data_IF_309914434830
#
_entry.id   IF_309914434830
#
_cell.length_a   1.000
_cell.length_b   1.000
_cell.length_c   1.000
_cell.angle_alpha   90.00
_cell.angle_beta   90.00
_cell.angle_gamma   90.00
#
_symmetry.space_group_name_H-M   'P 1'
#
loop_
_entity.id
_entity.type
_entity.pdbx_description
1 polymer ?
#
# COMPACT_ATOMS: atom_id res chain seq x y z
N UNK A 1 43.71 -65.94 -15.60
CA UNK A 1 42.73 -64.85 -15.54
C UNK A 1 42.04 -64.54 -14.31
N UNK A 2 42.89 -63.55 -13.43
CA UNK A 2 41.93 -62.61 -12.42
C UNK A 2 41.77 -61.61 -12.72
N UNK A 3 40.58 -60.73 -13.02
CA UNK A 3 39.94 -59.39 -13.20
C UNK A 3 39.44 -58.83 -12.15
N UNK A 4 40.77 -57.78 -11.42
CA UNK A 4 40.10 -57.17 -10.45
C UNK A 4 38.73 -56.20 -10.71
N UNK A 5 37.80 -55.51 -10.13
CA UNK A 5 37.48 -54.99 -10.65
C UNK A 5 37.58 -53.67 -9.43
N UNK A 6 37.28 -52.40 -9.83
CA UNK A 6 37.84 -51.30 -8.76
C UNK A 6 37.04 -50.71 -9.00
N UNK A 7 35.70 -50.12 -8.46
CA UNK A 7 34.29 -49.09 -8.42
C UNK A 7 35.23 -47.78 -7.79
N UNK A 8 35.13 -46.89 -7.88
CA UNK A 8 35.12 -45.31 -7.76
C UNK A 8 33.85 -45.13 -7.10
N UNK A 9 33.69 -44.91 -5.72
CA UNK A 9 32.52 -44.31 -5.19
C UNK A 9 32.33 -43.09 -5.27
N UNK A 10 32.15 -42.08 -5.99
CA UNK A 10 31.98 -40.50 -6.63
C UNK A 10 31.05 -40.24 -5.19
N UNK A 11 31.85 -39.35 -4.23
CA UNK A 11 30.81 -39.09 -3.19
C UNK A 11 30.06 -37.63 -3.76
N UNK A 12 29.01 -37.19 -4.19
CA UNK A 12 28.58 -35.74 -4.71
C UNK A 12 28.43 -35.15 -3.43
N UNK A 13 29.01 -34.21 -3.12
CA UNK A 13 28.45 -33.51 -1.84
C UNK A 13 27.94 -31.90 -1.98
N UNK A 14 26.20 -32.15 -2.44
CA UNK A 14 25.85 -31.01 -2.41
C UNK A 14 25.74 -29.77 -1.59
N UNK A 15 27.00 -29.30 -1.80
CA UNK A 15 26.62 -27.51 -0.90
C UNK A 15 25.47 -26.89 -0.95
N UNK A 16 24.48 -26.73 -0.16
CA UNK A 16 23.69 -25.68 -0.16
C UNK A 16 23.93 -24.60 0.22
N UNK A 17 24.35 -23.55 -0.71
CA UNK A 17 24.83 -22.34 -0.20
C UNK A 17 23.60 -21.31 0.54
N UNK A 18 23.47 -21.67 1.69
CA UNK A 18 22.43 -20.64 1.69
C UNK A 18 22.56 -19.00 2.03
N UNK A 19 22.16 -18.88 0.89
CA UNK A 19 22.41 -17.12 0.49
C UNK A 19 21.79 -15.96 1.88
N UNK A 20 22.41 -15.93 2.94
CA UNK A 20 21.73 -14.98 4.10
C UNK A 20 21.70 -13.75 3.58
N UNK A 21 20.36 -13.26 2.56
CA UNK A 21 20.36 -11.80 2.56
C UNK A 21 20.17 -11.63 4.06
N UNK A 22 20.93 -10.54 3.93
CA UNK A 22 20.58 -9.63 5.39
C UNK A 22 19.03 -8.76 5.20
N UNK A 23 18.22 -9.26 5.91
CA UNK A 23 16.84 -8.26 5.67
C UNK A 23 17.17 -6.88 6.62
N UNK A 24 17.60 -5.76 5.90
CA UNK A 24 17.51 -4.64 6.96
C UNK A 24 15.93 -4.88 7.76
N UNK A 25 15.58 -4.52 8.66
CA UNK A 25 14.31 -4.27 8.64
C UNK A 25 13.61 -3.34 8.11
N UNK A 26 12.29 -3.32 7.30
CA UNK A 26 11.84 -2.49 6.84
C UNK A 26 11.43 -1.33 7.84
N UNK A 27 11.75 -0.09 6.84
CA UNK A 27 11.78 1.14 8.16
C UNK A 27 10.17 0.92 8.08
N UNK A 28 9.31 2.04 9.13
CA UNK A 28 8.15 1.94 9.27
C UNK A 28 7.54 3.14 8.40
N UNK A 29 6.41 3.65 7.39
CA UNK A 29 6.16 4.99 6.56
C UNK A 29 5.70 5.35 7.77
N UNK A 30 6.58 7.23 7.85
CA UNK A 30 6.43 7.62 8.90
C UNK A 30 5.14 8.44 8.30
N UNK A 31 4.49 8.85 9.51
CA UNK A 31 2.81 9.82 9.16
C UNK A 31 3.33 10.50 9.86
N UNK A 32 3.15 12.50 9.39
CA UNK A 32 3.51 13.61 10.12
C UNK A 32 2.28 14.60 9.25
N UNK A 33 1.84 15.10 10.02
CA UNK A 33 1.09 16.40 9.90
C UNK A 33 2.20 17.53 9.30
N UNK A 34 1.45 17.84 8.34
CA UNK A 34 2.15 19.29 7.33
C UNK A 34 1.79 20.24 7.22
N UNK A 35 1.90 21.24 6.51
CA UNK A 35 1.45 22.58 6.18
C UNK A 35 1.89 23.11 4.91
N UNK A 36 0.49 23.45 3.92
CA UNK A 36 0.31 24.20 2.54
C UNK A 36 0.67 25.56 2.52
N UNK A 37 1.51 25.81 2.23
CA UNK A 37 2.09 27.74 2.02
C UNK A 37 2.05 28.22 3.38
N UNK A 38 2.54 27.20 4.45
CA UNK A 38 2.24 27.39 5.97
C UNK A 38 0.49 27.10 6.30
N UNK A 39 -0.39 27.13 5.58
CA UNK A 39 -1.70 26.61 6.32
C UNK A 39 -1.66 25.55 6.70
N UNK A 40 -2.33 24.96 7.97
CA UNK A 40 -2.37 23.86 8.60
C UNK A 40 -3.23 23.00 8.23
N UNK A 41 -3.98 24.06 7.49
CA UNK A 41 -5.53 23.78 7.26
C UNK A 41 -6.01 23.90 5.75
N UNK A 42 -6.51 23.03 5.17
CA UNK A 42 -7.33 23.26 3.62
C UNK A 42 -8.45 22.14 3.38
N UNK A 43 -9.02 22.78 2.68
CA UNK A 43 -10.36 21.64 1.71
C UNK A 43 -12.14 22.90 2.22
N UNK A 44 -12.35 22.05 1.80
CA UNK A 44 -14.18 22.78 1.87
C UNK A 44 -15.13 21.65 3.20
N UNK A 45 -15.32 21.91 4.11
CA UNK A 45 -14.82 22.56 5.04
C UNK A 45 -13.19 22.53 5.18
N UNK A 46 -12.31 23.35 6.18
CA UNK A 46 -10.98 23.60 6.05
C UNK A 46 -10.59 22.18 7.40
N UNK A 47 -9.87 21.59 6.78
CA UNK A 47 -9.00 20.23 7.24
C UNK A 47 -7.50 20.04 7.32
N UNK A 48 -7.06 19.11 8.88
CA UNK A 48 -5.43 19.05 9.04
C UNK A 48 -5.14 18.39 8.08
N UNK A 49 -3.56 19.03 7.68
CA UNK A 49 -2.83 17.92 6.27
C UNK A 49 -1.94 17.20 7.13
N UNK A 50 -1.84 15.92 6.57
CA UNK A 50 -0.46 15.06 6.43
C UNK A 50 0.42 14.76 5.29
N UNK A 51 1.14 14.55 5.62
CA UNK A 51 2.43 14.02 4.86
C UNK A 51 2.33 11.65 5.31
N UNK A 52 3.24 11.02 4.24
CA UNK A 52 3.71 10.24 4.45
C UNK A 52 4.75 9.94 3.68
N UNK A 53 6.24 9.72 4.82
CA UNK A 53 6.98 9.30 3.70
C UNK A 53 7.78 8.00 4.34
N UNK A 54 8.33 7.54 3.12
CA UNK A 54 8.86 6.34 2.34
C UNK A 54 10.25 6.06 1.80
N UNK A 55 10.84 5.50 1.62
CA UNK A 55 11.69 5.44 0.90
C UNK A 55 12.02 3.60 0.46
N UNK A 56 13.04 3.15 -0.17
CA UNK A 56 13.65 1.86 -1.23
C UNK A 56 13.50 1.02 -0.08
N UNK A 57 13.74 0.55 1.04
CA UNK A 57 12.91 -0.27 2.05
C UNK A 57 11.70 -0.39 2.12
N UNK A 58 10.94 0.40 2.06
CA UNK A 58 9.49 0.32 2.21
C UNK A 58 8.54 -0.08 0.90
N UNK A 59 9.53 -1.02 0.15
CA UNK A 59 8.89 -1.91 -0.76
C UNK A 59 7.89 -3.15 -0.15
N UNK A 60 6.59 -2.98 -0.96
CA UNK A 60 5.80 -4.32 -0.06
C UNK A 60 5.15 -3.63 0.96
N UNK A 61 5.54 -2.07 1.75
CA UNK A 61 4.71 -2.01 2.56
C UNK A 61 3.48 -1.00 2.22
N UNK A 62 2.70 -1.15 3.08
CA UNK A 62 1.66 -0.35 2.62
C UNK A 62 0.95 0.86 4.24
N UNK A 63 0.23 1.91 3.61
CA UNK A 63 -0.55 2.70 4.40
C UNK A 63 -1.88 3.28 4.42
N UNK A 64 -2.86 3.50 4.87
CA UNK A 64 -4.33 3.98 4.83
C UNK A 64 -4.25 5.11 4.93
N UNK A 65 -5.17 5.93 3.84
CA UNK A 65 -5.85 7.25 4.22
C UNK A 65 -7.01 7.19 4.40
N UNK A 66 -7.86 7.86 5.25
CA UNK A 66 -9.26 7.85 5.30
C UNK A 66 -9.79 8.90 4.94
N UNK A 67 -11.07 9.45 4.47
CA UNK A 67 -11.40 10.80 4.54
C UNK A 67 -12.80 10.93 5.45
N UNK A 68 -13.18 11.70 6.28
CA UNK A 68 -14.60 11.96 6.68
C UNK A 68 -14.65 13.18 7.07
N UNK A 69 -16.55 13.45 6.58
CA UNK A 69 -16.98 14.84 6.83
C UNK A 69 -18.53 14.50 7.81
N UNK A 70 -18.60 14.46 9.16
CA UNK A 70 -19.41 14.38 9.59
C UNK A 70 -20.79 15.22 9.32
N UNK A 71 -21.86 14.63 9.78
CA UNK A 71 -23.45 14.80 9.01
C UNK A 71 -23.51 16.54 10.42
N UNK A 72 -23.72 17.21 9.21
CA UNK A 72 -23.93 18.99 10.09
C UNK A 72 -23.08 20.00 9.32
N UNK A 73 -22.01 18.99 8.41
CA UNK A 73 -21.14 20.31 8.50
C UNK A 73 -21.39 20.87 7.29
N UNK A 74 -21.00 22.14 7.21
CA UNK A 74 -21.37 23.22 6.19
C UNK A 74 -19.94 23.69 5.44
N UNK A 75 -20.27 23.25 4.11
CA UNK A 75 -19.40 24.13 3.18
C UNK A 75 -18.98 25.65 2.86
N UNK A 76 -18.25 26.30 2.21
CA UNK A 76 -18.23 27.76 1.81
C UNK A 76 -19.28 28.07 1.48
N UNK A 77 -20.30 27.27 0.67
CA UNK A 77 -21.61 28.37 0.12
C UNK A 77 -22.58 28.07 1.08
N UNK A 78 -22.41 27.42 2.17
CA UNK A 78 -23.59 27.23 3.34
C UNK A 78 -24.15 26.12 3.11
N UNK A 79 -23.48 25.09 2.26
CA UNK A 79 -24.87 23.77 1.90
C UNK A 79 -24.41 22.86 3.23
N UNK A 80 -25.33 22.08 4.11
CA UNK A 80 -25.30 21.64 5.08
C UNK A 80 -25.12 19.96 4.41
N UNK A 81 -24.35 19.10 4.53
CA UNK A 81 -24.28 17.74 4.67
C UNK A 81 -25.28 16.73 5.69
N UNK A 82 -26.73 16.13 5.15
CA UNK A 82 -27.65 15.35 6.25
C UNK A 82 -26.43 14.21 6.90
N UNK A 83 -25.49 13.81 6.04
CA UNK A 83 -25.29 12.43 6.60
C UNK A 83 -23.66 12.38 6.47
N UNK A 84 -23.15 11.18 7.23
CA UNK A 84 -21.45 11.66 7.07
C UNK A 84 -20.62 11.05 5.93
N UNK A 85 -20.39 11.65 5.15
CA UNK A 85 -19.34 11.31 4.00
C UNK A 85 -18.02 10.87 4.66
N UNK A 86 -18.15 9.50 3.98
CA UNK A 86 -16.68 8.65 4.17
C UNK A 86 -15.97 7.85 2.86
N UNK A 87 -14.34 8.08 2.82
CA UNK A 87 -13.86 7.15 2.39
C UNK A 87 -12.59 6.39 2.90
N UNK A 88 -11.87 5.55 2.25
CA UNK A 88 -11.29 4.81 2.88
C UNK A 88 -9.59 4.12 1.89
N UNK A 89 -8.64 4.52 2.06
CA UNK A 89 -7.86 4.13 0.70
C UNK A 89 -6.65 3.36 1.54
N UNK A 90 -5.92 2.69 0.75
CA UNK A 90 -4.32 1.87 0.73
C UNK A 90 -3.86 1.90 -0.16
N UNK A 91 -2.85 2.33 0.13
CA UNK A 91 -1.26 3.04 -0.41
C UNK A 91 -0.41 1.84 -0.23
N UNK A 92 -0.43 0.81 -1.50
CA UNK A 92 0.71 0.13 -1.41
C UNK A 92 1.96 0.56 -2.30
N UNK A 93 3.20 0.58 -1.65
CA UNK A 93 4.28 0.91 -2.51
C UNK A 93 4.89 -0.67 -2.90
N UNK A 94 4.18 -0.54 -4.62
CA UNK A 94 5.16 -2.07 -5.10
C UNK A 94 6.60 -1.80 -5.72
N UNK A 95 7.08 -0.64 -6.09
CA UNK A 95 8.49 -0.52 -6.78
C UNK A 95 8.99 1.00 -6.12
N UNK A 96 10.44 0.61 -6.20
CA UNK A 96 10.60 1.64 -5.71
C UNK A 96 12.31 1.88 -6.31
N UNK A 97 12.74 3.40 -7.34
CA UNK A 97 14.16 3.20 -7.88
C UNK A 97 14.43 5.10 -7.81
N UNK A 98 15.82 5.35 -8.13
CA UNK A 98 15.93 6.88 -8.19
C UNK A 98 15.28 7.83 -9.19
N UNK A 99 14.70 7.12 -9.98
CA UNK A 99 13.82 8.09 -11.16
C UNK A 99 12.24 7.68 -10.87
N UNK A 100 11.34 6.03 -10.10
CA UNK A 100 10.70 6.17 -10.07
C UNK A 100 10.15 5.43 -8.57
N UNK A 101 9.01 5.54 -8.88
CA UNK A 101 7.92 4.88 -7.61
C UNK A 101 6.49 4.18 -8.37
N UNK A 102 6.50 3.21 -7.95
CA UNK A 102 5.24 2.23 -8.06
C UNK A 102 4.24 2.12 -6.91
N UNK A 103 2.26 2.85 -7.27
CA UNK A 103 2.03 2.47 -5.94
C UNK A 103 0.67 1.84 -6.54
N UNK A 104 0.21 0.94 -5.97
CA UNK A 104 -0.99 0.32 -5.83
C UNK A 104 -2.00 0.95 -5.36
N UNK A 105 -3.17 1.60 -5.67
CA UNK A 105 -4.02 2.32 -4.32
C UNK A 105 -5.70 1.66 -4.44
N UNK A 106 -5.81 0.84 -3.47
CA UNK A 106 -7.35 0.63 -3.45
C UNK A 106 -8.00 1.48 -2.99
N UNK A 107 -9.51 2.49 -3.45
CA UNK A 107 -10.14 3.48 -2.87
C UNK A 107 -11.52 2.35 -2.85
N UNK A 108 -12.29 3.31 -1.37
CA UNK A 108 -13.71 2.50 -1.56
C UNK A 108 -14.18 4.10 -0.93
N UNK A 109 -15.63 4.41 -1.78
CA UNK A 109 -16.10 4.79 -0.72
C UNK A 109 -17.77 4.44 0.16
N UNK A 110 -16.81 4.90 1.33
CA UNK A 110 -17.66 4.10 2.38
C UNK A 110 -19.28 4.84 3.00
N UNK A 111 -19.09 5.93 2.52
CA UNK A 111 -20.41 6.52 2.62
C UNK A 111 -21.96 5.82 2.89
N UNK A 112 -22.58 5.73 3.65
CA UNK A 112 -23.95 4.94 3.76
C UNK A 112 -24.81 6.15 3.57
N UNK A 113 -25.42 6.03 2.48
CA UNK A 113 -26.75 6.85 2.10
C UNK A 113 -27.77 6.34 2.63
N UNK A 114 -28.13 7.60 3.69
CA UNK A 114 -29.70 7.26 4.20
C UNK A 114 -30.52 8.03 3.39
N UNK A 115 -32.01 7.93 3.55
CA UNK A 115 -32.97 8.81 3.30
C UNK A 115 -33.07 10.55 2.96
N UNK A 116 -32.07 10.91 3.18
CA UNK A 116 -31.53 12.48 3.48
C UNK A 116 -30.98 12.56 2.01
N UNK A 117 -29.92 11.90 1.55
CA UNK A 117 -29.22 12.04 0.41
C UNK A 117 -29.00 11.54 -0.83
N UNK A 118 -29.52 11.39 -1.63
CA UNK A 118 -29.62 10.20 -2.88
C UNK A 118 -28.70 9.99 -3.05
N UNK A 119 -26.92 11.16 -3.34
CA UNK A 119 -25.89 9.98 -4.07
C UNK A 119 -24.52 10.93 -3.21
N UNK A 120 -23.58 10.72 -2.86
CA UNK A 120 -22.42 10.65 -2.75
C UNK A 120 -21.29 10.41 -3.73
N UNK A 121 -21.22 11.06 -4.60
CA UNK A 121 -20.14 10.06 -5.09
C UNK A 121 -18.49 10.96 -5.20
N UNK A 122 -17.83 10.06 -5.39
CA UNK A 122 -16.16 10.72 -5.56
C UNK A 122 -15.39 11.02 -6.91
N UNK A 123 -15.34 12.34 -6.85
CA UNK A 123 -15.30 12.62 -8.91
C UNK A 123 -13.61 12.36 -8.97
N UNK A 124 -13.15 12.89 -7.79
CA UNK A 124 -11.23 13.24 -8.34
C UNK A 124 -10.97 12.97 -6.90
N UNK A 125 -9.35 12.97 -6.63
CA UNK A 125 -8.65 12.47 -5.43
C UNK A 125 -6.94 12.81 -5.91
N UNK A 126 -6.51 12.90 -5.14
CA UNK A 126 -4.82 13.12 -5.79
C UNK A 126 -4.04 13.26 -4.13
N UNK A 127 -2.54 13.64 -4.44
CA UNK A 127 -1.18 13.91 -3.54
C UNK A 127 -0.47 14.89 -4.37
N UNK A 128 0.10 15.83 -3.41
CA UNK A 128 1.47 16.52 -3.38
C UNK A 128 2.47 15.18 -3.68
N UNK A 129 3.42 15.46 -4.12
CA UNK A 129 5.21 14.34 -4.06
C UNK A 129 6.42 15.65 -4.03
N UNK A 130 6.57 14.73 -3.09
CA UNK A 130 8.60 15.69 -2.82
C UNK A 130 9.75 14.81 -2.42
N UNK A 131 10.47 14.90 -3.41
CA UNK A 131 10.51 15.99 -4.51
C UNK A 131 9.79 15.78 -5.69
N UNK A 132 9.21 16.88 -6.81
CA UNK A 132 8.37 16.88 -7.18
C UNK A 132 8.50 15.69 -9.02
N UNK A 133 7.55 15.00 -8.85
CA UNK A 133 6.92 13.79 -9.74
C UNK A 133 5.91 14.11 -10.87
N UNK A 134 5.48 13.71 -11.77
CA UNK A 134 4.61 13.22 -13.10
C UNK A 134 4.31 11.71 -12.46
N UNK A 135 2.88 11.73 -12.64
CA UNK A 135 2.23 10.40 -12.75
C UNK A 135 1.56 9.54 -14.09
N UNK A 136 1.34 8.66 -14.40
CA UNK A 136 0.85 7.74 -15.51
C UNK A 136 0.04 6.33 -14.80
N UNK A 137 -1.14 6.34 -14.83
CA UNK A 137 -1.82 5.19 -14.51
C UNK A 137 -0.90 4.12 -15.30
N UNK A 138 -0.38 3.18 -14.92
CA UNK A 138 0.24 1.99 -14.90
C UNK A 138 -1.01 0.56 -15.50
N UNK A 139 -2.06 0.78 -13.92
CA UNK A 139 -3.45 0.06 -14.66
C UNK A 139 -4.11 1.06 -13.93
N UNK A 140 -5.39 1.27 -15.34
CA UNK A 140 -6.46 2.69 -14.82
C UNK A 140 -7.37 1.54 -14.10
N UNK A 141 -8.20 2.37 -12.96
CA UNK A 141 -9.52 1.92 -12.17
C UNK A 141 -10.74 1.93 -13.08
N UNK A 142 -11.70 0.87 -13.11
CA UNK A 142 -12.92 1.00 -13.25
C UNK A 142 -14.00 2.32 -13.53
N UNK A 143 -13.94 3.10 -12.48
CA UNK A 143 -13.98 4.58 -12.33
C UNK A 143 -12.95 5.77 -12.60
N UNK A 144 -11.85 5.23 -12.00
CA UNK A 144 -10.76 6.25 -11.83
C UNK A 144 -9.79 5.93 -13.66
N UNK A 145 -9.71 6.41 -14.38
CA UNK A 145 -9.52 5.76 -15.17
C UNK A 145 -8.87 7.09 -16.23
N UNK A 146 -8.22 8.41 -15.86
CA UNK A 146 -7.95 9.56 -15.90
C UNK A 146 -6.51 9.74 -15.08
N UNK A 147 -5.65 10.26 -15.45
CA UNK A 147 -4.64 10.98 -14.40
C UNK A 147 -4.10 12.32 -15.44
N UNK A 148 -4.13 13.11 -14.16
CA UNK A 148 -3.32 14.61 -14.93
C UNK A 148 -2.21 14.45 -14.49
N UNK A 149 -1.45 14.32 -15.08
CA UNK A 149 0.06 15.01 -14.57
C UNK A 149 -0.09 16.33 -14.58
N UNK A 150 -0.09 17.23 -13.28
CA UNK A 150 0.51 18.21 -13.32
C UNK A 150 1.06 19.28 -14.40
N UNK A 151 0.41 20.23 -15.31
CA UNK A 151 1.21 20.96 -16.19
C UNK A 151 2.92 21.01 -15.58
N UNK A 152 3.84 20.62 -15.96
CA UNK A 152 5.22 20.78 -15.26
C UNK A 152 5.67 21.26 -13.49
N UNK A 153 4.77 20.60 -12.69
CA UNK A 153 5.24 20.33 -11.61
C UNK A 153 4.74 21.25 -10.42
N UNK A 154 2.93 21.30 -9.95
CA UNK A 154 1.74 21.54 -9.23
C UNK A 154 1.03 21.84 -10.21
N UNK A 155 -0.10 20.90 -9.92
CA UNK A 155 -1.54 21.51 -9.97
C UNK A 155 -2.34 22.11 -8.74
N UNK A 156 -3.56 23.07 -9.19
CA UNK A 156 -4.44 23.34 -8.12
C UNK A 156 -5.97 22.18 -8.17
N UNK A 157 -5.83 21.77 -6.98
CA UNK A 157 -7.39 20.55 -6.86
C UNK A 157 -8.29 21.79 -5.98
N UNK A 158 -9.58 22.01 -6.15
CA UNK A 158 -10.66 22.42 -5.99
C UNK A 158 -10.45 22.43 -4.16
N UNK A 159 -11.62 23.43 -3.30
CA UNK A 159 -11.08 23.20 -1.84
C UNK A 159 -9.39 23.94 -1.39
N UNK A 160 -9.13 24.87 -2.43
CA UNK A 160 -7.78 25.68 -1.97
C UNK A 160 -6.26 24.60 -1.75
N UNK A 161 -6.61 23.18 -2.34
CA UNK A 161 -5.61 22.78 -2.45
C UNK A 161 -4.27 22.90 -3.58
N UNK A 162 -3.38 23.87 -3.22
CA UNK A 162 -2.37 24.03 -4.47
C UNK A 162 -1.23 23.14 -4.31
N UNK A 163 -0.39 23.07 -4.79
CA UNK A 163 0.99 21.90 -5.17
C UNK A 163 0.48 20.55 -5.20
N UNK A 164 -0.62 20.17 -5.73
CA UNK A 164 -0.86 19.32 -6.35
C UNK A 164 -0.17 18.35 -7.13
N UNK A 165 0.45 17.54 -7.39
CA UNK A 165 1.61 16.70 -8.40
C UNK A 165 0.64 16.24 -9.29
N UNK A 166 -0.39 15.04 -8.42
CA UNK A 166 -0.93 14.25 -8.94
C UNK A 166 -2.38 14.13 -8.91
N UNK A 167 -3.38 13.61 -9.71
CA UNK A 167 -4.80 14.17 -9.67
C UNK A 167 -5.27 13.11 -10.83
N UNK A 168 -6.14 12.64 -9.89
CA UNK A 168 -6.67 10.97 -10.45
C UNK A 168 -8.37 11.22 -10.60
N UNK A 169 -8.98 11.10 -11.71
CA UNK A 169 -10.51 11.63 -11.56
C UNK A 169 -11.35 10.60 -12.42
N UNK A 170 -12.69 10.53 -12.43
CA UNK A 170 -13.41 10.12 -13.61
C UNK A 170 -14.20 10.29 -14.81
N UNK A 171 -13.88 11.76 -14.76
CA UNK A 171 -14.18 12.55 -16.15
C UNK A 171 -13.24 13.70 -16.29
N UNK A 172 -13.53 14.38 -15.90
CA UNK A 172 -13.90 15.86 -16.25
C UNK A 172 -12.41 17.04 -16.30
N UNK A 173 -11.32 16.47 -15.26
CA UNK A 173 -10.25 16.91 -14.46
C UNK A 173 -10.43 17.25 -13.08
N UNK A 174 -9.21 17.22 -12.31
CA UNK A 174 -9.53 17.97 -10.60
C UNK A 174 -10.96 17.92 -10.09
N UNK A 175 -11.06 19.38 -10.51
CA UNK A 175 -12.41 20.16 -10.33
C UNK A 175 -13.78 19.38 -10.61
N UNK A 176 -13.70 18.23 -11.15
CA UNK A 176 -15.00 16.88 -11.27
C UNK A 176 -15.75 17.21 -12.58
N UNK A 177 -16.84 16.43 -13.03
CA UNK A 177 -17.55 16.41 -13.89
C UNK A 177 -18.67 15.93 -13.58
N UNK A 178 -19.07 15.28 -14.79
CA UNK A 178 -20.91 14.68 -14.72
C UNK A 178 -20.64 13.46 -13.56
N UNK A 179 -21.35 13.91 -12.31
CA UNK A 179 -21.39 13.05 -10.92
C UNK A 179 -21.93 11.96 -10.64
N UNK A 180 -22.48 11.46 -12.23
CA UNK A 180 -22.50 9.61 -12.53
C UNK A 180 -21.86 8.99 -12.86
N UNK A 181 -20.52 10.02 -12.80
CA UNK A 181 -19.22 9.00 -13.42
C UNK A 181 -18.69 9.05 -12.31
N UNK A 182 -18.57 9.79 -10.93
CA UNK A 182 -17.74 9.37 -9.80
C UNK A 182 -18.10 8.11 -9.44
N UNK A 183 -16.95 7.47 -8.34
CA UNK A 183 -17.29 5.94 -7.36
C UNK A 183 -18.40 6.31 -6.54
N UNK A 184 -19.55 5.70 -6.89
CA UNK A 184 -20.74 6.11 -6.18
C UNK A 184 -20.45 5.07 -4.88
N UNK A 185 -21.50 5.56 -3.62
CA UNK A 185 -21.58 5.55 -2.38
C UNK A 185 -21.75 3.71 -2.01
N UNK A 186 -20.37 3.50 -1.56
CA UNK A 186 -20.39 1.47 -1.48
C UNK A 186 -19.67 0.69 -2.20
N UNK A 187 -19.27 1.42 -3.60
CA UNK A 187 -18.47 1.07 -4.12
C UNK A 187 -17.00 1.42 -3.86
N UNK A 188 -16.04 0.41 -4.64
CA UNK A 188 -14.69 0.27 -4.48
C UNK A 188 -13.98 0.73 -6.28
N UNK A 189 -12.56 1.12 -5.92
CA UNK A 189 -11.99 1.07 -7.32
C UNK A 189 -10.72 0.74 -6.88
N UNK A 190 -9.60 -0.26 -7.80
CA UNK A 190 -8.43 -0.51 -7.59
C UNK A 190 -7.62 0.16 -9.38
N UNK A 191 -6.72 0.68 -8.84
CA UNK A 191 -5.59 1.55 -9.36
C UNK A 191 -3.97 1.05 -9.23
N UNK A 192 -3.59 1.40 -10.87
CA UNK A 192 -1.41 1.50 -9.92
C UNK A 192 -0.98 2.49 -10.70
N UNK A 193 -0.83 3.54 -9.78
CA UNK A 193 -0.12 4.64 -10.42
C UNK A 193 1.28 4.41 -10.63
N UNK A 194 1.82 5.19 -11.86
CA UNK A 194 3.57 5.21 -11.68
C UNK A 194 3.93 6.45 -11.45
N UNK A 195 5.03 6.63 -10.74
CA UNK A 195 5.22 8.18 -10.23
C UNK A 195 6.98 7.85 -11.12
N UNK A 196 7.29 9.59 -12.35
CA UNK A 196 8.54 9.75 -12.49
C UNK A 196 9.13 10.67 -12.04
N UNK A 197 10.19 10.56 -11.23
CA UNK A 197 10.39 11.83 -11.02
C UNK A 197 10.85 12.96 -12.15
N UNK A 198 10.59 14.09 -11.68
CA UNK A 198 10.81 15.47 -12.87
C UNK A 198 12.50 15.39 -13.08
N UNK A 199 13.07 16.05 -14.32
CA UNK A 199 13.98 16.56 -14.81
C UNK A 199 15.01 17.08 -13.11
N UNK A 200 16.28 16.78 -12.83
CA UNK A 200 16.97 17.52 -12.34
C UNK A 200 16.50 16.64 -10.73
N UNK A 201 15.43 15.78 -10.55
CA UNK A 201 14.94 15.67 -9.10
C UNK A 201 15.31 13.85 -9.02
N UNK A 202 15.48 13.53 -7.82
CA UNK A 202 15.64 11.82 -7.77
C UNK A 202 15.22 11.65 -6.63
N UNK A 203 14.50 9.87 -6.40
CA UNK A 203 14.37 9.56 -5.27
C UNK A 203 14.96 8.71 -4.28
N UNK A 204 16.02 9.91 -4.13
CA UNK A 204 17.73 8.62 -3.38
C UNK A 204 17.81 9.08 -2.44
N UNK A 205 17.07 9.95 -1.72
CA UNK A 205 16.85 10.04 -0.33
C UNK A 205 15.71 9.56 0.15
N UNK A 206 14.62 8.86 -0.51
CA UNK A 206 13.06 9.29 0.07
C UNK A 206 12.35 9.39 -0.90
N UNK A 207 10.67 9.85 -0.88
CA UNK A 207 10.03 10.67 -1.38
C UNK A 207 8.75 10.56 -0.23
N UNK A 208 7.62 11.69 -0.30
CA UNK A 208 6.93 11.77 0.84
C UNK A 208 5.57 12.18 -0.39
N UNK A 209 4.55 11.72 -0.31
CA UNK A 209 3.35 11.97 -0.25
C UNK A 209 2.65 12.74 0.39
N UNK A 210 1.75 14.08 0.10
CA UNK A 210 1.16 14.82 1.29
C UNK A 210 -0.40 15.27 0.62
N UNK A 211 -0.77 15.74 1.68
CA UNK A 211 -2.60 16.27 1.44
C UNK A 211 -3.60 15.77 0.81
N UNK A 212 -3.11 14.41 0.30
CA UNK A 212 -4.28 13.87 0.27
C UNK A 212 -5.71 14.11 -0.32
N UNK A 213 -5.89 15.17 -1.28
CA UNK A 213 -7.41 15.65 -1.16
C UNK A 213 -8.01 14.73 -1.87
N UNK A 214 -9.64 15.08 -1.92
CA UNK A 214 -10.53 14.26 -2.45
C UNK A 214 -11.56 15.14 -2.52
N UNK A 215 -12.53 15.07 -3.40
CA UNK A 215 -13.84 15.77 -3.77
C UNK A 215 -14.76 14.79 -4.07
N UNK A 216 -15.70 14.94 -3.13
CA UNK A 216 -17.22 14.42 -2.57
C UNK A 216 -18.26 15.14 -3.60
N UNK A 217 -19.26 14.64 -4.42
CA UNK A 217 -19.71 15.63 -5.12
C UNK A 217 -21.22 14.73 -4.75
N UNK A 218 -22.17 15.50 -3.65
CA UNK A 218 -23.15 15.30 -3.34
C UNK A 218 -25.24 15.86 -4.12
N UNK A 219 -25.64 15.41 -3.69
CA UNK A 219 -27.56 15.89 -3.94
C UNK A 219 -27.46 17.60 -3.11
N UNK A 220 -26.71 17.64 -2.40
CA UNK A 220 -26.12 18.95 -1.09
C UNK A 220 -25.09 19.25 -1.26
N UNK A 221 -24.49 19.47 -2.83
CA UNK A 221 -23.15 20.38 -2.68
C UNK A 221 -22.34 19.60 -3.17
N UNK A 222 -20.93 20.25 -2.91
CA UNK A 222 -19.65 19.75 -3.17
C UNK A 222 -18.80 19.81 -1.85
N UNK A 223 -18.18 18.85 -1.96
CA UNK A 223 -17.02 18.92 -0.31
C UNK A 223 -15.67 18.27 -0.80
N UNK A 224 -14.45 19.14 -0.32
CA UNK A 224 -13.37 18.87 -0.35
C UNK A 224 -12.46 18.49 0.38
N UNK A 225 -12.49 17.05 0.97
CA UNK A 225 -11.81 16.85 2.12
C UNK A 225 -10.20 16.14 2.17
N UNK A 226 -9.64 16.80 3.09
CA UNK A 226 -8.07 16.20 3.14
C UNK A 226 -8.04 14.90 3.99
N UNK A 227 -7.67 13.98 3.45
CA UNK A 227 -7.27 12.31 4.37
C UNK A 227 -6.13 12.83 5.35
N UNK A 228 -6.68 11.68 5.82
CA UNK A 228 -5.95 11.50 7.55
C UNK A 228 -5.32 10.11 7.30
N UNK A 229 -4.28 9.85 7.45
CA UNK A 229 -3.37 8.69 6.83
C UNK A 229 -3.90 8.05 8.37
N UNK A 230 -3.84 6.53 8.23
CA UNK A 230 -4.26 5.86 9.95
C UNK A 230 -2.66 5.27 9.72
N UNK A 231 -3.16 5.24 11.13
CA UNK A 231 -1.59 3.61 11.50
C UNK A 231 -1.60 2.63 10.81
N UNK A 232 -0.30 2.34 9.71
CA UNK A 232 0.25 1.23 9.13
C UNK A 232 -0.55 0.00 9.63
N UNK A 233 -0.97 -0.76 8.95
CA UNK A 233 -1.46 -2.26 9.42
C UNK A 233 -0.24 -2.85 9.27
N UNK A 234 0.43 -3.43 10.75
CA UNK A 234 1.72 -4.16 10.09
C UNK A 234 1.15 -5.51 9.40
N UNK A 235 1.54 -5.26 8.02
CA UNK A 235 2.10 -6.24 6.92
C UNK A 235 2.61 -7.63 7.62
N UNK A 236 1.88 -8.69 8.00
CA UNK A 236 2.41 -9.65 8.38
C UNK A 236 3.49 -10.67 7.61
N UNK A 237 4.50 -10.01 8.14
CA UNK A 237 6.26 -10.38 7.11
C UNK A 237 5.94 -12.50 6.67
N UNK A 238 5.93 -12.24 5.50
CA UNK A 238 6.14 -13.62 4.97
C UNK A 238 7.18 -14.91 5.41
N UNK A 239 8.11 -14.44 6.03
CA UNK A 239 9.17 -15.33 6.37
C UNK A 239 9.49 -15.90 7.42
N UNK A 240 8.31 -15.55 8.94
CA UNK A 240 7.63 -16.63 9.79
C UNK A 240 7.46 -17.62 9.55
N UNK A 241 6.47 -18.21 8.62
CA UNK A 241 5.69 -18.94 8.14
C UNK A 241 6.26 -20.00 7.41
N UNK A 242 7.85 -19.75 6.80
CA UNK A 242 8.75 -20.41 6.54
C UNK A 242 9.91 -20.88 7.74
N UNK A 243 9.83 -20.35 8.82
CA UNK A 243 10.97 -20.08 9.76
C UNK A 243 10.69 -21.75 10.37
N UNK A 244 9.16 -21.79 10.30
CA UNK A 244 8.26 -22.27 11.38
C UNK A 244 8.58 -23.83 10.33
N UNK A 245 8.29 -23.52 9.24
CA UNK A 245 8.23 -25.27 8.38
C UNK A 245 9.67 -25.46 8.43
N UNK A 246 10.61 -25.09 8.25
CA UNK A 246 12.32 -25.49 8.18
C UNK A 246 12.27 -25.86 9.59
N UNK A 247 12.00 -25.26 10.65
CA UNK A 247 11.90 -25.69 12.08
C UNK A 247 11.40 -26.78 12.54
N UNK A 248 9.63 -27.38 12.11
CA UNK A 248 9.16 -28.45 11.77
C UNK A 248 10.15 -29.51 11.43
N UNK A 249 9.99 -29.60 10.16
CA UNK A 249 11.03 -30.61 9.36
C UNK A 249 12.16 -30.73 9.72
N UNK A 250 13.11 -30.25 10.24
CA UNK A 250 14.34 -30.13 10.84
C UNK A 250 14.02 -31.01 12.17
N UNK A 251 13.28 -30.65 13.34
CA UNK A 251 13.05 -31.62 14.55
C UNK A 251 12.49 -32.78 14.19
N UNK A 252 11.59 -32.90 12.92
CA UNK A 252 10.83 -34.12 12.44
C UNK A 252 12.37 -35.02 12.19
N UNK A 253 12.76 -34.59 11.50
CA UNK A 253 14.25 -35.48 10.92
C UNK A 253 15.04 -36.07 11.69
N UNK A 254 15.42 -35.03 12.76
CA UNK A 254 16.26 -35.23 14.03
C UNK A 254 15.41 -36.27 14.64
N UNK A 255 14.32 -36.38 14.86
CA UNK A 255 13.62 -37.78 16.38
C UNK A 255 13.73 -38.70 15.04
N UNK A 256 13.54 -39.00 13.78
CA UNK A 256 13.31 -39.94 13.51
C UNK A 256 14.53 -40.70 13.46
N UNK A 257 16.11 -39.80 13.29
CA UNK A 257 17.09 -40.54 13.35
C UNK A 257 17.21 -40.78 14.49
N UNK A 258 17.41 -40.13 15.88
CA UNK A 258 17.48 -40.82 17.11
C UNK A 258 16.65 -41.56 17.33
N UNK A 259 15.43 -41.82 17.36
CA UNK A 259 14.17 -42.75 18.02
C UNK A 259 14.77 -44.03 17.37
N UNK A 260 15.39 -44.53 16.06
CA UNK A 260 15.08 -45.17 15.75
C UNK A 260 16.90 -46.29 15.77
N UNK A 261 17.87 -45.73 17.13
CA UNK A 261 18.88 -46.02 17.14
C UNK A 261 18.72 -46.59 18.68
N UNK A 262 17.85 -46.47 19.23
CA UNK A 262 17.55 -46.61 20.92
C UNK A 262 16.19 -48.28 20.61
N UNK A 263 15.73 -48.63 19.81
CA UNK A 263 15.01 -49.71 19.31
C UNK A 263 15.84 -50.67 18.52
N UNK A 264 16.82 -50.34 18.01
CA UNK A 264 18.14 -51.21 17.57
C UNK A 264 18.45 -52.23 19.05
N UNK A 265 19.11 -51.02 20.02
CA UNK A 265 19.91 -51.44 20.60
C UNK A 265 19.08 -52.91 22.20
N UNK A 266 17.27 -52.08 22.05
CA UNK A 266 16.40 -53.16 23.02
C UNK A 266 16.07 -54.74 22.22
N UNK A 267 15.89 -54.41 20.60
CA UNK A 267 16.10 -55.77 19.55
C UNK A 267 17.09 -56.56 19.74
N UNK A 268 17.81 -56.57 20.46
CA UNK A 268 18.97 -57.50 20.08
C UNK A 268 19.58 -58.13 21.84
N UNK A 269 18.80 -57.82 22.58
CA UNK A 269 18.54 -58.10 24.37
C UNK A 269 17.66 -59.84 24.46
N UNK A 270 16.85 -60.21 23.44
CA UNK A 270 15.82 -61.16 23.85
C UNK A 270 15.96 -62.45 22.42
N UNK A 271 16.97 -62.19 22.05
CA UNK A 271 17.35 -63.75 21.60
C UNK A 271 18.50 -64.24 22.02
N UNK A 272 18.99 -64.54 23.33
CA UNK A 272 19.69 -65.47 24.38
C UNK A 272 18.75 -65.69 25.62
N UNK A 273 17.94 -66.12 25.62
CA UNK A 273 17.23 -66.98 26.83
C UNK A 273 16.09 -67.58 25.77
N UNK A 274 16.54 -69.36 25.12
CA UNK A 274 16.03 -69.95 25.00
C UNK A 274 17.04 -71.61 24.84
N UNK A 275 17.23 -72.18 26.06
CA UNK A 275 17.96 -73.52 26.17
C UNK A 275 16.88 -74.22 26.76
#
# INVERSE_FOLDING_TARGET
>A
MKINSFFPATLVAAGVAIATSAVTPAHAITLTTTTLNGDPTVGNPPQQLWQADFNASDVGQSFNVNWFLPAGSANSDGDIIPVDLSATSNWTITSFSNTQIGLDIDISNTTSLGTLLSNANILSFGFGVDPNATATLSQAGQTFDLVSAGQGGQQSFPGGFRQVDVCIFSANNCAGGNVNLGLIAGASDTLSVLLTANSGNNFSQGASLAFFPLKFQTSEGSYELAGVPGNPTPVPEPITTLGFGVGVAGASLLKWKYGNKEMKKKGNSLIQSEV
#
